data_IF_058225555311
#
_entry.id   IF_058225555311
#
_cell.length_a   1.000
_cell.length_b   1.000
_cell.length_c   1.000
_cell.angle_alpha   90.00
_cell.angle_beta   90.00
_cell.angle_gamma   90.00
#
_symmetry.space_group_name_H-M   'P 1'
#
loop_
_entity.id
_entity.type
_entity.pdbx_description
1 polymer ?
#
# COMPACT_ATOMS: atom_id res chain seq x y z
N UNK A 1 -2.00 16.45 38.42
CA UNK A 1 -2.86 15.39 38.77
C UNK A 1 -3.05 14.57 37.60
N UNK A 2 -2.59 12.60 37.76
CA UNK A 2 -2.70 12.11 36.71
C UNK A 2 -4.29 11.05 37.33
N UNK A 3 -5.49 11.22 37.20
CA UNK A 3 -5.90 9.80 37.18
C UNK A 3 -5.58 8.47 36.57
N UNK A 4 -5.47 7.82 37.38
CA UNK A 4 -5.10 6.54 37.25
C UNK A 4 -6.72 5.43 36.88
N UNK A 5 -6.95 5.22 35.63
CA UNK A 5 -7.20 4.23 34.60
C UNK A 5 -6.88 2.58 34.96
N UNK A 6 -7.59 2.15 36.26
CA UNK A 6 -7.13 0.97 36.86
C UNK A 6 -7.27 -0.55 36.49
N UNK A 7 -6.23 -1.40 35.60
CA UNK A 7 -6.40 -2.49 35.28
C UNK A 7 -6.40 -3.38 36.35
N UNK A 8 -7.89 -4.22 36.19
CA UNK A 8 -7.83 -5.25 37.20
C UNK A 8 -6.74 -6.19 36.91
N UNK A 9 -5.94 -6.94 37.96
CA UNK A 9 -5.13 -7.82 38.11
C UNK A 9 -5.21 -9.31 37.82
N UNK A 10 -4.36 -10.24 38.31
CA UNK A 10 -3.85 -11.72 37.70
C UNK A 10 -4.19 -12.10 36.30
N UNK A 11 -2.71 -13.05 36.09
CA UNK A 11 -2.28 -14.11 35.04
C UNK A 11 -2.49 -14.22 33.59
N UNK A 12 -1.09 -13.64 33.80
CA UNK A 12 -0.16 -14.72 32.13
C UNK A 12 -0.91 -14.47 30.96
N UNK A 13 -1.78 -14.16 30.54
CA UNK A 13 -2.17 -13.66 28.90
C UNK A 13 -1.53 -11.99 28.75
N UNK A 14 -0.86 -11.38 29.48
CA UNK A 14 0.18 -10.49 29.24
C UNK A 14 0.81 -10.33 27.92
N UNK A 15 1.80 -11.60 28.26
CA UNK A 15 2.24 -11.58 26.96
C UNK A 15 2.10 -11.24 25.39
N UNK A 16 0.28 -11.58 24.86
CA UNK A 16 0.10 -11.72 23.79
C UNK A 16 -0.06 -9.83 23.71
N UNK A 17 -0.05 -8.88 24.56
CA UNK A 17 -0.69 -7.42 24.39
C UNK A 17 0.38 -6.40 23.76
N UNK A 18 1.16 -6.88 23.14
CA UNK A 18 1.85 -6.16 22.11
C UNK A 18 1.03 -6.02 20.77
N UNK A 19 0.91 -5.17 20.42
CA UNK A 19 0.20 -4.56 18.68
C UNK A 19 0.78 -5.63 17.48
N UNK A 20 1.06 -6.32 17.02
CA UNK A 20 1.57 -7.24 16.22
C UNK A 20 1.61 -6.41 14.99
N UNK A 21 0.96 -4.92 14.32
CA UNK A 21 1.00 -4.37 13.77
C UNK A 21 1.68 -4.62 12.66
N UNK A 22 1.63 -5.15 11.51
CA UNK A 22 2.63 -5.61 10.28
C UNK A 22 3.18 -4.46 9.79
N UNK A 23 3.77 -3.61 9.39
CA UNK A 23 4.13 -2.79 8.52
C UNK A 23 3.08 -3.21 7.35
N UNK A 24 2.97 -1.76 6.43
CA UNK A 24 1.91 -2.07 5.35
C UNK A 24 2.85 -2.79 4.75
N UNK A 25 2.03 -3.61 3.85
CA UNK A 25 2.25 -4.08 2.87
C UNK A 25 3.26 -5.85 3.74
N UNK A 26 3.84 -5.76 4.81
CA UNK A 26 4.63 -7.04 5.53
C UNK A 26 3.69 -8.46 5.30
N UNK A 27 4.06 -9.45 4.31
CA UNK A 27 3.45 -10.37 3.71
C UNK A 27 3.00 -11.19 4.95
N UNK A 28 2.02 -11.62 5.23
CA UNK A 28 1.05 -12.88 6.08
C UNK A 28 1.94 -14.11 6.37
N UNK A 29 2.69 -13.80 5.30
CA UNK A 29 3.81 -15.50 4.83
C UNK A 29 4.88 -15.35 4.59
N UNK A 30 5.99 -15.87 4.82
CA UNK A 30 7.32 -15.37 4.80
C UNK A 30 7.77 -15.50 3.33
N UNK A 31 7.60 -14.38 2.81
CA UNK A 31 8.49 -13.74 0.85
C UNK A 31 9.30 -12.98 1.26
N UNK A 32 10.15 -13.07 1.08
CA UNK A 32 11.46 -12.27 0.67
C UNK A 32 11.12 -10.98 0.82
N UNK A 33 12.03 -9.75 1.62
CA UNK A 33 12.36 -8.66 1.64
C UNK A 33 12.43 -7.93 0.40
N UNK A 34 12.06 -7.76 -0.70
CA UNK A 34 12.11 -7.32 -2.27
C UNK A 34 11.53 -5.85 -1.94
N UNK A 35 11.62 -5.07 -2.21
CA UNK A 35 11.04 -3.63 -2.50
C UNK A 35 9.91 -3.86 -3.31
N UNK A 36 8.67 -3.89 -2.69
CA UNK A 36 7.08 -4.48 -3.02
C UNK A 36 6.96 -3.18 -4.31
N UNK A 37 7.58 -1.99 -4.32
CA UNK A 37 7.00 -1.33 -5.02
C UNK A 37 8.06 -1.60 -6.39
N UNK A 38 7.42 -1.50 -7.07
CA UNK A 38 7.15 -1.74 -8.79
C UNK A 38 6.86 -1.03 -9.75
N UNK A 39 7.68 -0.55 -11.13
CA UNK A 39 6.88 -0.37 -11.79
C UNK A 39 6.94 -0.80 -13.36
N UNK A 40 6.36 -0.55 -14.53
CA UNK A 40 6.47 -0.98 -15.63
C UNK A 40 6.14 0.02 -16.71
N UNK A 41 6.71 0.29 -17.57
CA UNK A 41 6.28 0.94 -19.12
C UNK A 41 5.74 -0.14 -20.20
N UNK A 42 4.17 0.32 -20.57
CA UNK A 42 4.18 -0.28 -21.85
C UNK A 42 3.63 0.38 -23.01
N UNK A 43 3.81 0.23 -23.96
CA UNK A 43 4.20 1.19 -25.41
C UNK A 43 3.22 0.47 -26.34
N UNK A 44 2.46 0.70 -27.24
CA UNK A 44 1.90 -0.17 -28.54
C UNK A 44 3.37 -0.72 -29.25
N UNK A 45 2.96 -1.44 -29.63
CA UNK A 45 4.08 -1.85 -31.08
C UNK A 45 3.19 -2.53 -31.99
N UNK A 46 3.84 -3.17 -33.11
CA UNK A 46 3.26 -3.35 -34.78
C UNK A 46 4.03 -1.97 -35.28
N UNK A 47 3.39 -2.43 -36.54
CA UNK A 47 2.98 -1.47 -37.84
C UNK A 47 1.71 -0.03 -37.63
N UNK A 48 2.55 0.58 -38.03
CA UNK A 48 1.52 2.23 -37.85
C UNK A 48 1.53 3.25 -36.46
N UNK A 49 3.10 3.00 -35.89
CA UNK A 49 3.22 3.99 -34.74
C UNK A 49 3.08 5.35 -35.10
N UNK A 50 2.66 6.26 -34.19
CA UNK A 50 3.22 7.34 -34.27
C UNK A 50 4.38 7.87 -34.29
N UNK A 51 4.79 8.82 -35.30
CA UNK A 51 6.11 9.53 -35.61
C UNK A 51 6.02 11.09 -35.05
N UNK A 52 6.80 11.32 -34.65
CA UNK A 52 7.24 12.90 -34.20
C UNK A 52 6.36 13.45 -35.29
N UNK A 53 6.00 14.73 -35.28
CA UNK A 53 5.82 15.72 -36.25
C UNK A 53 7.14 16.45 -36.79
N UNK A 54 7.24 17.16 -37.66
CA UNK A 54 8.27 17.99 -37.94
C UNK A 54 8.51 19.67 -37.62
N UNK A 55 6.64 19.72 -36.59
CA UNK A 55 7.02 20.70 -35.65
C UNK A 55 7.30 20.16 -34.26
N UNK A 56 7.93 18.86 -33.66
CA UNK A 56 7.59 18.51 -32.61
C UNK A 56 9.29 19.34 -32.01
N UNK A 57 8.99 19.24 -30.37
CA UNK A 57 10.12 19.94 -29.76
C UNK A 57 11.61 18.60 -30.13
N UNK A 58 12.63 19.36 -30.16
CA UNK A 58 13.93 18.88 -30.90
C UNK A 58 14.01 17.37 -30.07
N UNK A 59 13.88 17.55 -28.78
CA UNK A 59 14.05 16.41 -27.78
C UNK A 59 13.16 15.34 -27.99
N UNK A 60 12.26 15.71 -28.31
CA UNK A 60 10.80 14.58 -28.70
C UNK A 60 11.29 13.45 -29.34
N UNK A 61 11.64 13.51 -30.71
CA UNK A 61 12.17 12.19 -31.67
C UNK A 61 13.47 10.98 -30.71
N UNK A 62 14.50 12.34 -30.28
CA UNK A 62 15.91 11.40 -29.21
C UNK A 62 14.84 10.25 -28.60
N UNK A 63 14.30 11.19 -27.76
CA UNK A 63 13.77 10.77 -26.25
C UNK A 63 12.85 9.30 -26.84
N UNK A 64 11.49 9.50 -27.81
CA UNK A 64 10.71 8.22 -27.94
C UNK A 64 11.71 6.94 -28.72
N UNK A 65 12.85 7.18 -29.46
CA UNK A 65 13.78 6.45 -29.65
C UNK A 65 14.66 5.73 -28.43
N UNK A 66 15.15 6.05 -27.78
CA UNK A 66 15.98 5.38 -26.56
C UNK A 66 14.66 5.05 -25.52
N UNK A 67 13.38 5.45 -25.93
CA UNK A 67 12.36 4.88 -24.96
C UNK A 67 12.14 2.94 -25.68
N UNK A 68 12.31 3.42 -26.86
CA UNK A 68 11.88 2.11 -27.65
C UNK A 68 13.04 1.23 -28.02
N UNK A 69 13.93 1.36 -27.48
CA UNK A 69 15.17 0.92 -27.42
C UNK A 69 15.50 0.23 -25.84
N UNK A 70 14.91 0.91 -25.30
CA UNK A 70 14.91 0.21 -23.44
C UNK A 70 16.24 1.03 -23.16
N UNK A 71 17.05 2.10 -23.80
CA UNK A 71 18.29 2.86 -23.30
C UNK A 71 18.52 3.15 -21.69
N UNK A 72 19.40 3.42 -21.24
CA UNK A 72 19.30 3.52 -19.94
C UNK A 72 19.37 5.42 -19.73
N UNK A 73 18.23 4.77 -18.42
CA UNK A 73 18.23 6.13 -18.21
C UNK A 73 19.24 7.89 -17.85
N UNK A 74 20.32 7.18 -17.74
CA UNK A 74 21.50 8.43 -18.49
C UNK A 74 21.53 9.17 -19.58
N UNK A 75 20.91 8.18 -20.49
CA UNK A 75 20.81 8.70 -22.16
C UNK A 75 19.35 9.50 -22.26
N UNK A 76 18.31 9.04 -21.25
CA UNK A 76 16.92 10.10 -21.50
C UNK A 76 17.59 11.06 -20.91
N UNK A 77 18.49 11.06 -19.66
CA UNK A 77 18.23 12.41 -19.41
C UNK A 77 19.61 12.96 -20.19
N UNK A 78 20.25 13.11 -20.76
CA UNK A 78 21.29 13.38 -21.92
C UNK A 78 20.91 14.05 -22.97
N UNK A 79 19.53 13.22 -23.59
CA UNK A 79 18.59 13.94 -24.91
C UNK A 79 17.74 14.58 -24.21
N UNK A 80 17.38 15.21 -23.01
CA UNK A 80 16.67 16.06 -23.09
C UNK A 80 16.94 17.07 -21.57
N UNK A 81 18.56 16.90 -21.34
CA UNK A 81 18.47 17.96 -20.74
C UNK A 81 18.54 19.89 -21.00
N UNK A 82 18.45 20.06 -22.23
CA UNK A 82 17.82 21.18 -22.66
C UNK A 82 16.77 21.54 -22.74
N UNK A 83 15.91 20.89 -21.83
CA UNK A 83 14.18 21.14 -22.27
C UNK A 83 13.55 20.45 -20.61
N UNK A 84 12.72 21.68 -20.47
CA UNK A 84 12.41 21.44 -19.04
C UNK A 84 11.11 20.21 -18.79
N UNK A 85 10.61 20.07 -19.99
CA UNK A 85 9.82 19.58 -20.26
C UNK A 85 9.99 17.74 -20.33
N UNK A 86 11.08 17.84 -21.24
CA UNK A 86 11.82 16.30 -21.71
C UNK A 86 12.32 15.76 -20.60
N UNK A 87 12.85 16.62 -19.55
CA UNK A 87 13.65 16.33 -18.38
C UNK A 87 12.61 15.82 -17.17
N UNK A 88 11.28 15.84 -17.23
CA UNK A 88 9.98 15.40 -16.14
C UNK A 88 9.85 14.00 -16.79
N UNK A 89 9.48 14.34 -18.21
CA UNK A 89 9.23 12.67 -18.57
C UNK A 89 10.71 11.34 -18.39
N UNK A 90 11.98 11.77 -18.86
CA UNK A 90 12.75 10.93 -18.53
C UNK A 90 12.71 10.53 -16.86
N UNK A 91 12.26 11.83 -16.46
CA UNK A 91 12.60 11.49 -15.07
C UNK A 91 11.26 10.35 -14.61
N UNK A 92 9.89 10.23 -14.77
CA UNK A 92 9.47 9.61 -14.37
C UNK A 92 9.44 8.09 -15.08
N UNK A 93 9.96 7.87 -16.37
CA UNK A 93 10.63 6.65 -16.78
C UNK A 93 11.54 6.32 -16.72
N UNK A 94 12.37 7.07 -16.15
CA UNK A 94 13.53 6.38 -15.20
C UNK A 94 12.99 5.72 -13.78
N UNK A 95 12.14 6.41 -13.21
CA UNK A 95 11.28 6.32 -11.68
C UNK A 95 10.27 5.06 -11.92
N UNK A 96 9.51 4.68 -12.85
CA UNK A 96 9.28 3.38 -13.32
C UNK A 96 9.93 2.59 -13.59
N UNK A 97 11.04 2.77 -14.88
CA UNK A 97 11.47 1.24 -15.39
C UNK A 97 12.85 1.00 -14.79
N UNK A 98 13.59 2.06 -13.82
CA UNK A 98 15.05 1.81 -13.53
C UNK A 98 14.72 1.91 -11.87
N UNK A 99 14.71 3.05 -11.40
CA UNK A 99 14.38 3.54 -9.79
C UNK A 99 13.65 2.54 -8.95
N UNK A 100 12.46 2.45 -9.38
CA UNK A 100 11.82 1.66 -8.49
C UNK A 100 12.14 -0.33 -8.28
N UNK A 101 12.98 -0.33 -9.43
CA UNK A 101 13.63 -1.99 -9.17
C UNK A 101 15.11 -1.62 -8.75
N UNK A 102 15.62 -0.42 -8.14
CA UNK A 102 17.24 -0.68 -7.54
C UNK A 102 16.65 -0.81 -6.52
N UNK A 103 17.59 -1.81 -5.39
CA UNK A 103 17.46 -2.02 -4.05
C UNK A 103 18.10 -0.76 -2.98
N UNK A 104 18.52 0.55 -3.48
CA UNK A 104 18.97 1.74 -3.07
C UNK A 104 18.11 2.61 -2.51
N UNK A 105 16.80 2.55 -3.21
CA UNK A 105 15.79 2.94 -3.02
C UNK A 105 15.56 4.84 -2.84
N UNK A 106 16.78 5.37 -2.49
CA UNK A 106 17.26 6.51 -2.30
C UNK A 106 17.02 7.62 -3.74
N UNK A 107 17.29 6.72 -4.89
CA UNK A 107 17.13 7.24 -6.16
C UNK A 107 15.33 7.44 -6.40
N UNK A 108 14.94 6.31 -6.22
CA UNK A 108 13.36 6.56 -6.66
C UNK A 108 12.76 7.82 -5.37
N UNK A 109 13.17 7.70 -4.32
CA UNK A 109 12.69 8.71 -3.42
C UNK A 109 12.90 10.08 -3.73
N UNK A 110 14.31 10.27 -4.23
CA UNK A 110 14.37 11.91 -5.11
C UNK A 110 13.48 11.94 -6.43
N UNK A 111 13.28 11.16 -7.50
CA UNK A 111 12.73 11.73 -8.13
C UNK A 111 10.76 11.69 -8.19
N UNK A 112 10.37 10.88 -7.62
CA UNK A 112 9.28 11.26 -6.89
C UNK A 112 9.14 12.13 -6.28
N UNK A 113 10.01 12.62 -5.26
CA UNK A 113 9.69 13.81 -4.37
C UNK A 113 9.76 15.39 -5.48
N UNK A 114 11.11 15.23 -6.25
CA UNK A 114 11.03 16.03 -7.37
C UNK A 114 9.48 16.09 -8.41
N UNK A 115 9.23 15.13 -8.56
CA UNK A 115 7.94 14.75 -9.54
C UNK A 115 6.47 15.63 -8.88
N UNK A 116 6.46 15.07 -7.11
CA UNK A 116 5.49 15.42 -6.97
C UNK A 116 5.22 16.85 -5.97
N UNK A 117 6.47 17.56 -6.05
CA UNK A 117 6.64 19.25 -5.89
C UNK A 117 6.73 19.71 -6.87
N UNK A 118 6.77 19.69 -8.23
CA UNK A 118 6.17 20.25 -9.56
C UNK A 118 4.87 19.80 -9.79
N UNK A 119 4.38 18.89 -8.68
CA UNK A 119 2.67 19.28 -9.37
C UNK A 119 2.42 18.02 -10.70
N UNK A 120 3.43 17.31 -10.76
CA UNK A 120 3.58 16.61 -12.50
C UNK A 120 2.38 15.88 -12.37
N UNK A 121 1.14 15.67 -13.31
CA UNK A 121 0.42 14.41 -13.68
C UNK A 121 0.77 13.65 -15.00
N UNK A 122 1.54 12.69 -14.75
CA UNK A 122 1.79 11.69 -15.53
C UNK A 122 0.34 11.06 -17.13
N UNK A 123 -0.68 10.99 -16.47
CA UNK A 123 -1.49 10.63 -17.48
C UNK A 123 -2.75 11.83 -17.76
N UNK A 124 -2.13 13.38 -17.83
CA UNK A 124 -2.33 14.20 -19.20
C UNK A 124 -1.37 14.48 -19.66
N UNK A 125 0.03 13.90 -19.18
CA UNK A 125 1.09 14.14 -20.22
C UNK A 125 1.10 14.05 -21.52
N UNK A 126 1.20 15.06 -22.55
CA UNK A 126 0.80 14.95 -24.08
C UNK A 126 1.85 13.93 -24.76
N UNK A 127 3.04 14.05 -23.80
CA UNK A 127 3.85 13.07 -24.95
C UNK A 127 3.58 11.57 -24.54
N UNK A 128 3.26 11.82 -23.65
CA UNK A 128 2.97 10.09 -23.03
C UNK A 128 1.83 9.55 -23.89
N UNK A 129 0.83 10.51 -23.49
CA UNK A 129 -0.52 10.24 -24.14
C UNK A 129 -0.50 9.86 -25.73
N UNK A 130 0.18 10.64 -26.87
CA UNK A 130 0.56 10.41 -27.98
C UNK A 130 1.50 9.50 -28.71
N UNK A 131 2.20 8.93 -27.95
CA UNK A 131 2.41 8.07 -28.44
C UNK A 131 2.08 6.44 -27.69
N UNK A 132 1.28 6.43 -27.02
CA UNK A 132 0.56 5.70 -26.17
C UNK A 132 1.11 4.85 -25.03
N UNK A 133 1.83 5.74 -23.92
CA UNK A 133 3.28 5.09 -23.40
C UNK A 133 2.50 5.20 -22.06
N UNK A 134 2.17 3.69 -21.78
CA UNK A 134 0.93 3.82 -19.99
C UNK A 134 2.42 3.30 -19.57
N UNK A 135 2.10 4.21 -17.97
CA UNK A 135 3.09 3.78 -16.52
C UNK A 135 2.01 3.49 -16.10
N UNK A 136 2.60 2.31 -15.34
CA UNK A 136 1.97 1.96 -14.25
C UNK A 136 3.08 1.49 -13.03
N UNK A 137 2.24 1.69 -11.99
CA UNK A 137 3.42 1.39 -10.84
C UNK A 137 2.29 0.71 -9.77
N UNK A 138 3.10 -0.41 -8.67
CA UNK A 138 2.17 -1.34 -7.98
C UNK A 138 2.44 -0.96 -6.36
N UNK A 139 1.78 -0.42 -5.76
CA UNK A 139 1.61 -0.01 -4.48
C UNK A 139 1.01 -1.42 -3.47
N UNK A 140 1.61 -0.99 -2.49
CA UNK A 140 1.05 -1.77 -1.14
C UNK A 140 -0.09 -1.71 -0.64
N UNK A 141 -0.54 -3.22 -0.17
CA UNK A 141 -2.11 -3.24 0.85
C UNK A 141 -1.64 -3.91 1.84
N UNK A 142 -3.06 -4.17 2.23
CA UNK A 142 -2.50 -4.74 3.28
C UNK A 142 -2.02 -6.26 3.08
N UNK A 143 -1.87 -6.96 4.43
CA UNK A 143 -1.60 -8.97 4.16
C UNK A 143 -0.76 -8.96 2.92
N UNK A 144 0.28 -8.24 2.72
CA UNK A 144 0.99 -8.22 1.43
C UNK A 144 0.70 -8.34 -0.10
N UNK A 145 -0.92 -8.06 -0.26
CA UNK A 145 -1.43 -7.90 -1.15
C UNK A 145 -0.82 -6.84 -2.10
N UNK A 146 -0.07 -6.78 -3.45
CA UNK A 146 -0.14 -4.96 -3.71
C UNK A 146 -1.24 -4.68 -4.83
N UNK A 147 -1.47 -3.78 -5.32
CA UNK A 147 -2.61 -3.33 -5.95
C UNK A 147 -2.01 -2.67 -7.34
N UNK A 148 -2.21 -3.17 -9.07
CA UNK A 148 -1.71 -2.11 -9.97
C UNK A 148 -2.51 -0.97 -10.43
N UNK A 149 -1.58 0.43 -10.42
CA UNK A 149 -2.80 1.60 -10.77
C UNK A 149 -1.81 2.09 -11.76
N UNK A 150 -2.47 2.76 -12.69
CA UNK A 150 -2.06 3.60 -13.61
C UNK A 150 -1.25 4.64 -12.70
N UNK A 151 -0.11 5.15 -13.51
CA UNK A 151 0.73 6.42 -12.98
C UNK A 151 0.46 7.35 -13.06
N UNK A 152 -0.74 8.21 -12.20
CA UNK A 152 -1.65 9.80 -12.22
C UNK A 152 -0.44 10.62 -11.22
N UNK A 153 -1.18 11.66 -10.90
CA UNK A 153 -0.70 12.14 -9.73
C UNK A 153 -0.74 12.24 -8.52
N UNK A 154 -2.33 11.15 -7.97
CA UNK A 154 -2.16 10.75 -7.16
C UNK A 154 -1.53 9.34 -6.74
N UNK A 155 -1.37 8.70 -7.72
CA UNK A 155 -0.78 7.48 -7.64
C UNK A 155 1.20 7.68 -7.19
N UNK A 156 1.27 8.92 -7.95
CA UNK A 156 2.88 9.51 -7.48
C UNK A 156 2.59 9.85 -6.48
N UNK A 157 1.81 10.53 -5.73
CA UNK A 157 2.31 11.00 -4.42
C UNK A 157 1.80 9.97 -3.27
N UNK A 158 1.00 8.95 -3.06
CA UNK A 158 0.58 7.59 -2.88
C UNK A 158 2.01 6.69 -3.03
N UNK A 159 2.89 6.98 -3.92
CA UNK A 159 4.43 6.15 -4.24
C UNK A 159 5.61 7.13 -3.44
N UNK A 160 5.26 8.44 -3.14
CA UNK A 160 6.06 8.95 -2.59
C UNK A 160 5.55 9.01 -1.27
N UNK A 161 4.80 8.72 -0.56
CA UNK A 161 4.38 8.46 1.29
C UNK A 161 4.76 6.98 1.26
N UNK A 162 4.69 5.83 0.43
CA UNK A 162 5.55 4.97 0.46
C UNK A 162 7.16 4.73 0.66
N UNK A 163 7.65 5.53 -0.51
CA UNK A 163 8.96 5.73 -0.53
C UNK A 163 9.19 6.17 1.37
N UNK A 164 8.86 7.07 1.15
CA UNK A 164 9.53 8.20 2.68
C UNK A 164 9.09 7.57 4.03
N UNK A 165 7.87 7.01 3.90
CA UNK A 165 7.23 6.22 5.15
C UNK A 165 8.59 5.04 6.12
N UNK A 166 9.42 4.69 5.59
CA UNK A 166 10.59 4.31 6.60
C UNK A 166 11.38 5.65 7.30
N UNK A 167 11.46 6.77 6.33
CA UNK A 167 12.17 7.58 7.13
C UNK A 167 11.51 8.66 8.01
N UNK A 168 10.48 8.88 7.48
CA UNK A 168 9.59 10.27 7.85
C UNK A 168 8.02 9.65 8.24
N UNK A 169 7.54 8.90 8.78
CA UNK A 169 6.24 9.14 8.74
C UNK A 169 5.02 10.33 8.72
N UNK A 170 5.82 11.60 9.33
CA UNK A 170 4.89 12.32 8.95
C UNK A 170 4.63 13.11 8.10
N UNK A 171 6.11 13.06 7.28
CA UNK A 171 6.16 13.46 5.91
C UNK A 171 5.02 12.75 4.76
N UNK A 172 4.99 11.57 4.94
CA UNK A 172 4.72 10.47 4.48
C UNK A 172 2.86 10.64 4.60
N UNK A 173 2.31 10.67 5.77
CA UNK A 173 1.20 10.91 6.26
C UNK A 173 0.61 12.58 6.10
N UNK A 174 1.42 13.21 6.17
CA UNK A 174 0.67 14.73 4.85
C UNK A 174 0.64 14.69 3.46
N UNK A 175 1.56 14.02 3.04
CA UNK A 175 1.35 13.53 1.75
C UNK A 175 -0.24 13.40 1.08
N UNK A 176 -0.06 12.02 2.04
CA UNK A 176 -1.88 10.88 1.84
C UNK A 176 -2.83 12.15 2.33
N UNK A 177 -2.91 13.08 3.46
CA UNK A 177 -3.71 14.05 3.92
C UNK A 177 -4.21 14.80 3.34
N UNK A 178 -3.70 15.28 1.87
CA UNK A 178 -3.78 16.73 1.16
C UNK A 178 -4.17 15.64 -0.01
N UNK A 179 -4.59 14.72 -0.51
CA UNK A 179 -5.20 14.02 -1.89
C UNK A 179 -6.61 14.06 -1.03
N UNK A 180 -7.40 14.00 -2.71
CA UNK A 180 -8.76 13.94 -3.04
C UNK A 180 -9.21 12.18 -2.13
N UNK A 181 -10.36 12.24 -1.20
CA UNK A 181 -10.57 11.31 -0.77
C UNK A 181 -10.72 10.01 -1.82
N UNK A 182 -10.18 8.98 -1.21
CA UNK A 182 -10.22 7.61 -2.43
C UNK A 182 -9.71 6.56 -1.54
N UNK A 183 -10.58 5.38 -1.76
CA UNK A 183 -10.23 4.05 -0.93
C UNK A 183 -8.90 3.58 -0.62
N UNK A 184 -7.94 4.15 -2.14
CA UNK A 184 -6.31 3.65 -1.92
C UNK A 184 -6.52 4.22 -0.59
N UNK A 185 -6.16 5.88 -1.24
CA UNK A 185 -5.41 6.95 -0.04
C UNK A 185 -5.91 6.81 0.80
N UNK A 186 -7.59 6.29 1.95
CA UNK A 186 -7.76 5.98 2.64
C UNK A 186 -6.90 4.76 3.12
N UNK A 187 -6.77 3.90 2.53
CA UNK A 187 -5.49 2.55 2.85
C UNK A 187 -4.28 2.65 3.59
N UNK A 188 -3.93 3.56 2.57
CA UNK A 188 -2.18 4.10 2.99
C UNK A 188 -2.05 5.07 4.28
N UNK A 189 -3.29 6.16 4.26
CA UNK A 189 -3.30 6.53 5.24
C UNK A 189 -3.90 5.99 6.70
N UNK A 190 -4.36 4.64 6.79
CA UNK A 190 -5.25 3.66 7.82
C UNK A 190 -3.74 3.46 8.08
N UNK A 191 -2.89 2.85 7.30
CA UNK A 191 -1.27 2.58 7.52
C UNK A 191 -0.67 3.19 8.14
N UNK A 192 -0.53 4.53 7.63
CA UNK A 192 0.50 5.71 8.13
C UNK A 192 0.20 5.49 10.06
N UNK A 193 -1.21 6.02 9.96
CA UNK A 193 -1.46 6.30 11.25
C UNK A 193 -1.51 5.21 12.41
N UNK A 194 -1.85 3.76 12.00
CA UNK A 194 -1.77 2.73 12.38
C UNK A 194 -0.11 2.41 13.14
N UNK A 195 1.02 2.92 11.82
CA UNK A 195 2.35 2.87 12.50
C UNK A 195 2.82 3.60 13.57
N UNK A 196 1.85 5.07 13.63
CA UNK A 196 2.36 5.61 14.52
C UNK A 196 1.38 5.75 15.85
N UNK A 197 0.64 4.65 16.08
CA UNK A 197 -0.49 4.42 17.11
C UNK A 197 -1.57 5.22 17.28
N UNK A 198 -1.61 5.95 16.06
CA UNK A 198 -2.95 6.95 15.88
C UNK A 198 -3.89 6.67 15.73
N UNK A 199 -4.73 5.70 16.68
CA UNK A 199 -6.15 4.97 17.11
C UNK A 199 -7.36 5.63 16.60
N UNK A 200 -7.09 6.80 17.51
CA UNK A 200 -8.59 8.08 16.73
C UNK A 200 -8.45 8.07 16.13
N UNK A 201 -7.72 8.77 15.29
CA UNK A 201 -8.04 9.27 14.08
C UNK A 201 -8.39 8.16 12.84
N UNK A 202 -7.35 6.75 13.43
CA UNK A 202 -7.79 6.00 12.40
C UNK A 202 -9.45 5.12 12.15
N UNK A 203 -10.08 5.49 13.40
CA UNK A 203 -11.54 4.62 13.86
C UNK A 203 -12.49 6.05 13.12
N UNK A 204 -11.70 7.27 13.63
CA UNK A 204 -12.87 8.48 13.00
C UNK A 204 -13.01 8.45 11.59
N UNK A 205 -11.91 8.80 10.71
CA UNK A 205 -12.13 8.93 9.49
C UNK A 205 -12.69 7.66 8.94
N UNK A 206 -12.37 6.76 9.62
CA UNK A 206 -12.59 4.85 8.56
C UNK A 206 -14.13 4.82 9.34
N UNK A 207 -14.79 5.45 10.17
CA UNK A 207 -16.05 5.47 10.67
C UNK A 207 -17.11 4.94 9.04
N UNK A 208 -17.07 5.93 8.03
CA UNK A 208 -17.90 5.58 7.24
C UNK A 208 -17.56 4.88 5.72
N UNK A 209 -17.05 4.27 5.96
CA UNK A 209 -16.24 2.96 4.97
C UNK A 209 -16.69 1.74 5.24
N UNK A 210 -17.11 1.25 3.73
CA UNK A 210 -17.90 0.55 3.41
C UNK A 210 -17.17 -0.66 2.85
N UNK A 211 -17.50 -1.86 2.77
CA UNK A 211 -16.54 -2.99 1.63
C UNK A 211 -16.86 -3.05 0.47
N UNK A 212 -16.41 -1.94 -0.14
CA UNK A 212 -16.61 -2.13 -1.34
C UNK A 212 -15.59 -2.92 -2.91
N UNK A 213 -14.12 -2.65 -2.26
CA UNK A 213 -13.46 -2.91 -2.72
C UNK A 213 -12.03 -3.95 -1.58
N UNK A 214 -10.97 -3.86 -2.63
CA UNK A 214 -9.77 -4.68 -1.54
C UNK A 214 -9.22 -3.21 -0.67
N UNK A 215 -9.28 -2.42 -1.13
CA UNK A 215 -8.64 -1.08 -0.32
C UNK A 215 -9.58 -0.93 0.78
N UNK A 216 -10.67 -0.89 0.67
CA UNK A 216 -11.81 -0.61 1.49
C UNK A 216 -11.79 -1.92 2.78
N UNK A 217 -11.31 -3.05 2.24
CA UNK A 217 -11.14 -4.36 3.39
C UNK A 217 -9.94 -3.97 3.91
N UNK A 218 -9.02 -3.47 3.68
CA UNK A 218 -7.87 -3.49 3.99
C UNK A 218 -7.71 -1.96 5.05
N UNK A 219 -8.39 -1.09 4.95
CA UNK A 219 -9.41 -0.03 6.00
C UNK A 219 -10.01 -0.60 7.22
N UNK A 220 -11.16 -1.19 6.59
CA UNK A 220 -11.87 -2.04 8.09
C UNK A 220 -10.70 -3.07 8.70
N UNK A 221 -10.06 -3.67 8.37
CA UNK A 221 -9.36 -4.75 8.93
C UNK A 221 -8.20 -3.72 10.10
N UNK A 222 -7.60 -2.10 9.50
CA UNK A 222 -7.27 -1.58 10.18
C UNK A 222 -8.13 -0.97 11.52
N UNK A 223 -9.21 -0.64 10.88
CA UNK A 223 -10.25 -0.24 11.93
C UNK A 223 -10.08 -0.89 13.00
N UNK A 224 -10.66 -2.24 12.52
CA UNK A 224 -10.93 -3.30 13.70
C UNK A 224 -9.33 -3.23 14.36
N UNK A 225 -8.36 -3.51 14.17
CA UNK A 225 -6.81 -3.29 14.85
C UNK A 225 -6.91 -1.74 15.93
N UNK A 226 -7.69 -0.75 15.47
CA UNK A 226 -7.41 0.32 16.40
C UNK A 226 -8.49 0.56 17.00
N UNK A 227 -9.68 -0.35 16.87
CA UNK A 227 -10.88 -0.43 17.81
C UNK A 227 -10.36 -1.14 19.17
N UNK A 228 -9.82 -2.07 18.92
CA UNK A 228 -9.13 -3.44 20.02
C UNK A 228 -8.27 -2.52 20.48
N UNK A 229 -7.26 -2.18 20.21
CA UNK A 229 -6.14 -0.95 20.76
C UNK A 229 -6.87 -0.11 21.65
N UNK A 230 -8.06 0.50 21.13
CA UNK A 230 -8.56 1.72 22.45
C UNK A 230 -9.95 1.14 23.53
N UNK A 231 -9.30 -0.64 23.14
CA UNK A 231 -10.44 -1.87 23.95
C UNK A 231 -11.75 -1.56 23.74
N UNK A 232 -12.26 -0.85 22.64
CA UNK A 232 -13.76 -1.47 22.21
C UNK A 232 -13.88 -2.87 21.20
N UNK A 233 -13.48 -3.86 22.20
CA UNK A 233 -14.15 -5.10 21.54
C UNK A 233 -14.81 -5.59 20.51
N UNK A 234 -16.33 -5.00 20.67
CA UNK A 234 -17.20 -5.19 20.08
C UNK A 234 -17.41 -4.47 18.53
N UNK A 235 -16.16 -3.28 18.64
CA UNK A 235 -16.64 -2.84 17.51
C UNK A 235 -15.43 -2.84 16.53
N UNK A 236 -14.67 -3.54 17.18
CA UNK A 236 -13.88 -4.25 16.95
C UNK A 236 -13.73 -5.27 15.60
N UNK A 237 -14.65 -6.65 16.78
CA UNK A 237 -15.29 -7.85 16.04
C UNK A 237 -16.36 -7.31 14.95
N UNK A 238 -17.01 -6.20 14.69
CA UNK A 238 -17.94 -5.60 13.67
C UNK A 238 -16.99 -5.49 12.75
N UNK A 239 -15.93 -4.61 12.89
CA UNK A 239 -15.36 -4.34 11.64
C UNK A 239 -14.52 -5.42 10.71
N UNK A 240 -13.79 -6.89 11.22
CA UNK A 240 -13.40 -7.78 10.77
C UNK A 240 -14.46 -8.38 10.20
N UNK A 241 -15.46 -9.01 11.16
CA UNK A 241 -16.86 -9.23 10.16
C UNK A 241 -17.00 -8.71 9.03
N UNK A 242 -17.23 -7.32 8.95
CA UNK A 242 -17.33 -7.19 7.71
C UNK A 242 -17.04 -7.58 5.99
N UNK A 243 -15.56 -8.37 6.69
CA UNK A 243 -14.29 -8.51 5.62
C UNK A 243 -14.63 -10.12 5.49
N UNK A 244 -15.20 -10.57 6.20
CA UNK A 244 -15.26 -11.96 6.69
C UNK A 244 -16.67 -12.43 6.25
N UNK A 245 -17.17 -12.14 6.42
CA UNK A 245 -18.53 -12.57 5.77
C UNK A 245 -18.73 -13.22 4.45
N UNK A 246 -20.00 -14.15 4.57
CA UNK A 246 -19.52 -15.04 3.12
C UNK A 246 -20.01 -14.72 1.90
N UNK A 247 -21.17 -13.63 2.27
CA UNK A 247 -21.60 -12.85 1.33
C UNK A 247 -20.47 -11.71 0.46
N UNK A 248 -19.48 -11.76 1.36
CA UNK A 248 -18.51 -10.55 0.63
C UNK A 248 -17.36 -11.16 0.24
N UNK A 249 -17.07 -12.12 0.29
CA UNK A 249 -15.63 -13.04 0.89
C UNK A 249 -15.31 -13.77 -0.52
N UNK A 250 -16.04 -14.11 -1.61
CA UNK A 250 -15.71 -14.56 -2.80
C UNK A 250 -15.04 -13.10 -3.34
N UNK A 251 -15.44 -12.32 -3.32
CA UNK A 251 -15.16 -10.68 -4.34
C UNK A 251 -13.92 -9.75 -3.52
N UNK A 252 -13.59 -10.61 -2.38
CA UNK A 252 -11.84 -10.10 -2.04
C UNK A 252 -10.96 -10.93 -2.21
N UNK A 253 -9.01 -10.55 -2.16
CA UNK A 253 -8.61 -11.14 -1.82
C UNK A 253 -8.19 -12.17 -0.72
N UNK A 254 -7.73 -13.03 -0.83
CA UNK A 254 -7.39 -14.65 0.38
C UNK A 254 -6.70 -13.80 1.08
N UNK A 255 -5.70 -12.93 0.57
CA UNK A 255 -4.81 -12.47 2.03
C UNK A 255 -5.09 -11.52 2.76
N UNK A 256 -6.03 -10.53 2.09
CA UNK A 256 -6.65 -9.72 3.34
C UNK A 256 -8.12 -10.48 3.64
N UNK A 257 -8.56 -12.10 3.81
CA UNK A 257 -9.85 -12.27 3.94
C UNK A 257 -8.71 -12.84 5.36
N UNK A 258 -7.30 -13.68 5.39
CA UNK A 258 -6.40 -14.60 6.23
C UNK A 258 -6.32 -13.41 7.19
N UNK A 259 -5.66 -12.37 6.96
CA UNK A 259 -5.46 -10.97 7.67
C UNK A 259 -6.48 -10.56 8.79
N UNK A 260 -7.91 -10.34 8.33
CA UNK A 260 -9.24 -10.44 8.81
C UNK A 260 -9.22 -11.08 10.20
N UNK A 261 -8.94 -12.44 9.47
CA UNK A 261 -9.11 -13.85 10.48
C UNK A 261 -8.09 -13.85 11.49
N UNK A 262 -7.07 -13.65 11.11
CA UNK A 262 -6.03 -13.42 12.09
C UNK A 262 -6.18 -12.43 13.25
N UNK A 263 -6.64 -11.07 12.69
CA UNK A 263 -6.89 -10.18 13.97
C UNK A 263 -8.10 -9.95 14.73
N UNK A 264 -9.06 -11.42 13.86
CA UNK A 264 -10.22 -11.19 14.94
C UNK A 264 -9.69 -12.70 15.49
N UNK A 265 -9.23 -13.57 15.16
CA UNK A 265 -9.14 -14.32 16.08
C UNK A 265 -7.89 -13.82 17.75
N UNK A 266 -6.98 -13.45 17.04
CA UNK A 266 -6.35 -12.16 18.15
C UNK A 266 -7.03 -11.42 19.49
N UNK A 267 -8.17 -10.94 18.31
CA UNK A 267 -9.27 -9.99 18.97
C UNK A 267 -10.07 -10.94 20.03
N UNK A 268 -10.45 -12.41 19.29
CA UNK A 268 -11.47 -12.92 20.05
C UNK A 268 -10.71 -14.03 21.63
N UNK A 269 -9.07 -13.81 21.14
CA UNK A 269 -8.63 -14.78 22.32
C UNK A 269 -8.27 -13.54 23.53
N UNK A 270 -7.92 -12.68 23.10
CA UNK A 270 -8.00 -11.68 24.06
C UNK A 270 -9.36 -11.16 25.03
N UNK A 271 -10.70 -11.15 24.37
CA UNK A 271 -11.61 -11.45 24.88
C UNK A 271 -11.81 -12.74 25.65
N UNK A 272 -10.96 -13.80 25.78
CA UNK A 272 -11.53 -15.17 26.49
C UNK A 272 -12.21 -15.74 25.29
N UNK A 273 -12.33 -15.73 24.41
CA UNK A 273 -13.71 -16.35 23.60
C UNK A 273 -12.70 -17.75 22.47
N UNK A 274 -12.02 -18.79 23.18
CA UNK A 274 -11.23 -19.52 22.39
C UNK A 274 -12.43 -20.31 21.03
N UNK A 275 -13.00 -21.09 21.15
CA UNK A 275 -13.61 -21.78 20.53
C UNK A 275 -13.79 -20.67 18.86
N UNK A 276 -14.56 -19.68 19.15
CA UNK A 276 -14.68 -18.63 17.87
C UNK A 276 -13.07 -18.67 16.89
N UNK A 277 -12.15 -18.49 18.15
CA UNK A 277 -10.94 -18.20 17.61
C UNK A 277 -10.15 -19.25 17.06
N UNK A 278 -10.13 -20.35 17.75
CA UNK A 278 -9.88 -21.92 16.75
C UNK A 278 -10.04 -21.59 15.08
N UNK A 279 -11.71 -21.54 15.63
CA UNK A 279 -12.18 -21.47 13.74
C UNK A 279 -11.78 -20.95 13.19
N UNK A 280 -11.72 -19.61 13.48
CA UNK A 280 -10.74 -19.02 12.38
C UNK A 280 -9.22 -19.10 11.63
N UNK A 281 -9.11 -19.53 12.74
CA UNK A 281 -7.44 -19.66 12.92
C UNK A 281 -6.81 -21.28 11.67
N UNK A 282 -7.75 -22.11 11.99
CA UNK A 282 -8.12 -23.19 11.33
C UNK A 282 -8.31 -22.83 9.92
N UNK A 283 -9.16 -21.68 9.26
CA UNK A 283 -9.84 -21.46 8.36
C UNK A 283 -8.11 -20.77 7.17
N UNK A 284 -7.48 -19.93 8.49
CA UNK A 284 -6.09 -19.34 7.91
C UNK A 284 -5.41 -19.99 7.66
N UNK A 285 -5.20 -21.57 8.26
CA UNK A 285 -4.25 -22.62 8.23
C UNK A 285 -4.61 -23.51 6.66
N UNK A 286 -5.94 -23.84 6.71
CA UNK A 286 -6.57 -24.14 5.53
C UNK A 286 -5.84 -23.59 4.05
N UNK A 287 -5.74 -22.45 3.97
CA UNK A 287 -4.93 -21.55 3.13
C UNK A 287 -3.99 -21.53 3.14
N UNK A 288 -3.63 -21.23 3.56
CA UNK A 288 -1.72 -20.51 4.51
C UNK A 288 -1.30 -21.74 5.69
N UNK A 289 -1.19 -22.88 5.28
CA UNK A 289 -0.40 -24.06 6.16
C UNK A 289 0.40 -23.66 7.23
N UNK A 290 1.36 -22.79 6.21
CA UNK A 290 2.99 -22.29 6.80
C UNK A 290 2.73 -21.17 7.59
N UNK A 291 1.48 -20.49 8.10
CA UNK A 291 1.22 -19.65 8.64
C UNK A 291 1.86 -19.61 9.88
N UNK A 292 3.51 -19.11 10.71
CA UNK A 292 4.11 -19.36 11.96
C UNK A 292 2.51 -18.41 12.92
N UNK A 293 2.49 -17.41 12.28
CA UNK A 293 1.75 -16.66 13.22
C UNK A 293 0.19 -17.18 13.91
N UNK A 294 -0.45 -17.85 12.83
CA UNK A 294 -1.66 -18.68 12.93
C UNK A 294 -1.32 -19.95 13.54
N UNK A 295 0.08 -20.67 13.68
CA UNK A 295 0.04 -21.57 14.39
C UNK A 295 0.75 -21.24 15.74
N UNK A 296 1.33 -20.58 16.22
CA UNK A 296 1.28 -19.86 17.77
C UNK A 296 0.47 -19.68 18.38
N UNK A 297 -0.49 -18.64 17.82
CA UNK A 297 -1.13 -18.60 18.50
C UNK A 297 -2.86 -19.82 18.52
N UNK A 298 -2.98 -20.76 17.54
CA UNK A 298 -3.14 -21.88 17.82
C UNK A 298 -2.96 -22.74 19.16
N UNK A 299 -1.46 -22.66 19.29
CA UNK A 299 -0.84 -23.30 20.58
C UNK A 299 -1.58 -22.73 21.81
N UNK A 300 -1.71 -21.32 22.01
CA UNK A 300 -2.69 -20.29 22.86
C UNK A 300 -3.98 -20.84 23.18
N UNK A 301 -4.60 -21.19 22.23
CA UNK A 301 -5.78 -22.10 22.34
C UNK A 301 -5.43 -23.09 23.07
N UNK A 302 -5.26 -23.79 22.74
CA UNK A 302 -5.07 -25.18 23.27
C UNK A 302 -4.71 -25.23 24.48
N UNK A 303 -3.90 -24.89 25.82
CA UNK A 303 -3.49 -23.86 27.26
C UNK A 303 -4.49 -23.12 27.40
#
# INVERSE_FOLDING_TARGET
>A
MAVAVGFRRSGELCALSRPRLRAVGAPLFRGGRRSRLSGWLSMPGGPGLVRPSALAPAWEAPLLRLVRTGAPASELHAATADSPEGSRIAAVIELVRDALHSPDGDRALRLTCWLVRLRYDPSTDSFLRRYGIALTVRLPLSGGLDVEVPLNSVALRLLYAELIASMDHVAAAAAVETLEPSTLAASTLAALYSARRRWNDVVEFSAPIENVDAACAAVLIRRGVALRELGMTAGALEAFDRVVRPTVTSARPAELRAEALLERASTLLSDGRRTPARRDLERVLTHYPDSAEAQDLLAVVQH
#
